data_IF_491293896161
#
_entry.id   IF_491293896161
#
_cell.length_a   1.000
_cell.length_b   1.000
_cell.length_c   1.000
_cell.angle_alpha   90.00
_cell.angle_beta   90.00
_cell.angle_gamma   90.00
#
_symmetry.space_group_name_H-M   'P 1'
#
loop_
_entity.id
_entity.type
_entity.pdbx_description
1 polymer ?
#
# COMPACT_ATOMS: atom_id res chain seq x y z
N UNK A 1 -3.94 -26.22 5.94
CA UNK A 1 -4.21 -25.69 6.81
C UNK A 1 -4.30 -24.25 6.97
N UNK A 2 -5.33 -23.49 7.01
CA UNK A 2 -4.84 -22.19 6.89
C UNK A 2 -4.83 -21.24 8.23
N UNK A 3 -3.58 -20.77 8.09
CA UNK A 3 -3.49 -20.37 9.08
C UNK A 3 -4.33 -18.72 9.31
N UNK A 4 -4.49 -18.45 10.29
CA UNK A 4 -5.48 -17.40 11.09
C UNK A 4 -4.66 -16.22 10.87
N UNK A 5 -4.95 -15.06 10.99
CA UNK A 5 -4.31 -13.94 11.08
C UNK A 5 -5.37 -13.15 12.17
N UNK A 6 -4.84 -13.64 13.50
CA UNK A 6 -6.05 -13.32 14.78
C UNK A 6 -6.65 -12.18 14.99
N UNK A 7 -5.34 -10.65 14.82
CA UNK A 7 -5.66 -9.66 15.09
C UNK A 7 -4.81 -8.80 14.29
N UNK A 8 -5.13 -8.02 13.85
CA UNK A 8 -4.82 -6.63 13.08
C UNK A 8 -5.08 -5.46 13.98
N UNK A 9 -4.33 -4.47 13.44
CA UNK A 9 -4.31 -3.12 13.60
C UNK A 9 -2.98 -2.29 13.56
N UNK A 10 -4.07 -1.31 12.93
CA UNK A 10 -3.18 -0.05 11.88
C UNK A 10 -3.85 1.56 13.05
N UNK A 11 -2.63 2.39 12.77
CA UNK A 11 -2.86 3.11 13.29
C UNK A 11 -2.19 4.21 11.92
N UNK A 12 -3.14 5.63 12.06
CA UNK A 12 -2.62 6.81 11.09
C UNK A 12 -3.34 8.01 10.20
N UNK A 13 -3.19 8.87 11.01
CA UNK A 13 -4.11 9.86 10.20
C UNK A 13 -3.63 11.17 9.66
N UNK A 14 -2.38 11.83 9.95
CA UNK A 14 -1.52 12.61 9.15
C UNK A 14 -0.04 11.88 9.40
N UNK A 15 1.08 12.71 8.43
CA UNK A 15 2.31 12.75 7.98
C UNK A 15 1.81 11.21 7.55
N UNK A 16 1.31 11.10 6.91
CA UNK A 16 0.92 9.66 5.83
C UNK A 16 1.31 9.70 4.49
N UNK A 17 2.45 9.31 4.13
CA UNK A 17 2.98 8.97 3.04
C UNK A 17 4.19 8.28 3.40
N UNK A 18 3.74 6.94 3.12
CA UNK A 18 5.02 5.72 3.96
C UNK A 18 6.19 5.79 2.54
N UNK A 19 6.77 5.43 2.82
CA UNK A 19 8.00 4.99 2.54
C UNK A 19 9.18 4.23 3.48
N UNK A 20 8.13 3.31 4.32
CA UNK A 20 8.45 2.59 5.55
C UNK A 20 9.58 4.05 6.50
N UNK A 21 9.25 5.10 6.80
CA UNK A 21 9.81 5.41 7.81
C UNK A 21 8.43 6.01 9.00
N UNK A 22 4.88 6.75 10.09
CA UNK A 22 4.00 7.20 11.58
C UNK A 22 3.04 6.31 11.55
N UNK A 23 2.64 5.75 10.09
CA UNK A 23 1.74 5.03 10.73
C UNK A 23 2.33 3.79 11.35
N UNK A 24 1.60 2.92 12.20
CA UNK A 24 2.11 1.58 13.09
C UNK A 24 0.74 0.64 12.35
N UNK A 25 1.34 -0.91 12.27
CA UNK A 25 0.45 -1.64 11.86
C UNK A 25 0.97 -2.72 12.52
N UNK A 26 0.47 -3.65 13.67
CA UNK A 26 0.88 -4.83 14.25
C UNK A 26 -0.54 -6.43 13.33
N UNK A 27 0.80 -7.13 13.19
CA UNK A 27 -0.19 -8.38 12.56
C UNK A 27 0.34 -9.64 13.42
N UNK A 28 -0.75 -10.36 14.00
CA UNK A 28 0.01 -11.52 14.83
C UNK A 28 -1.22 -12.22 13.97
N UNK A 29 0.12 -13.79 13.55
CA UNK A 29 -0.91 -14.68 13.33
C UNK A 29 -0.32 -16.16 14.38
N UNK A 30 -0.79 -17.21 13.87
CA UNK A 30 -0.64 -18.40 14.72
C UNK A 30 0.14 -19.56 13.42
N UNK A 31 0.85 -18.80 12.18
CA UNK A 31 1.31 -19.86 11.57
C UNK A 31 2.67 -20.32 11.91
N UNK A 32 2.94 -21.52 11.57
CA UNK A 32 4.57 -22.01 11.74
C UNK A 32 4.94 -21.47 10.27
N UNK A 33 5.98 -20.40 10.45
CA UNK A 33 6.93 -19.86 9.60
C UNK A 33 8.59 -18.98 9.70
N UNK A 34 9.45 -19.38 9.40
CA UNK A 34 10.70 -19.11 9.38
C UNK A 34 10.74 -17.59 9.76
N UNK A 35 11.17 -16.81 10.43
CA UNK A 35 11.86 -15.41 10.29
C UNK A 35 12.72 -14.71 8.84
N UNK A 36 12.72 -15.77 8.01
CA UNK A 36 13.43 -14.97 6.97
C UNK A 36 12.20 -15.32 5.87
N UNK A 37 11.22 -16.02 6.06
CA UNK A 37 10.21 -15.93 5.18
C UNK A 37 9.13 -14.63 5.50
N UNK A 38 8.90 -14.84 7.18
CA UNK A 38 8.26 -13.42 7.16
C UNK A 38 8.79 -12.46 7.08
N UNK A 39 10.17 -12.02 6.88
CA UNK A 39 10.44 -10.71 5.92
C UNK A 39 10.24 -10.74 4.84
N UNK A 40 10.67 -11.94 4.53
CA UNK A 40 10.45 -11.65 2.85
C UNK A 40 8.76 -11.28 2.34
N UNK A 41 8.35 -12.27 2.79
CA UNK A 41 6.45 -11.65 2.40
C UNK A 41 6.24 -10.35 3.07
N UNK A 42 6.62 -10.06 4.03
CA UNK A 42 6.17 -8.41 4.59
C UNK A 42 6.90 -6.90 3.59
N UNK A 43 7.99 -7.33 3.14
CA UNK A 43 8.68 -6.49 2.31
C UNK A 43 8.01 -5.85 1.53
N UNK A 44 7.92 -7.18 0.41
CA UNK A 44 7.23 -7.74 -0.54
C UNK A 44 5.57 -6.90 -0.57
N UNK A 45 4.73 -7.19 0.72
CA UNK A 45 3.61 -6.91 1.07
C UNK A 45 3.88 -5.29 1.24
N UNK A 46 4.44 -4.84 1.89
CA UNK A 46 4.60 -3.57 2.40
C UNK A 46 4.65 -2.85 0.72
N UNK A 47 5.57 -3.37 0.09
CA UNK A 47 5.80 -2.44 -1.01
C UNK A 47 4.21 -1.78 -1.69
N UNK A 48 3.19 -3.21 -1.92
CA UNK A 48 2.43 -3.21 -2.67
C UNK A 48 1.07 -2.66 -2.31
N UNK A 49 1.13 -2.40 -0.81
CA UNK A 49 0.33 -1.75 -0.01
C UNK A 49 0.16 -0.60 0.73
N UNK A 50 1.05 -0.58 1.43
CA UNK A 50 0.95 1.25 2.49
C UNK A 50 2.08 1.92 2.21
N UNK A 51 2.99 1.27 0.99
CA UNK A 51 4.40 2.45 0.22
C UNK A 51 3.17 3.11 -0.75
N UNK A 52 2.02 2.58 -1.25
CA UNK A 52 0.87 3.06 -1.89
C UNK A 52 0.10 4.11 -1.57
N UNK A 53 0.25 4.31 -0.82
CA UNK A 53 -0.78 5.39 0.14
C UNK A 53 -0.37 6.76 -0.05
N UNK A 54 -1.02 7.97 -0.10
CA UNK A 54 -0.45 8.90 0.69
C UNK A 54 -1.80 9.83 1.06
N UNK A 55 -1.58 10.43 2.44
CA UNK A 55 -2.86 11.32 2.86
C UNK A 55 -2.10 12.93 2.64
N UNK A 56 -1.12 13.48 2.83
CA UNK A 56 -0.69 14.60 3.19
C UNK A 56 0.61 14.57 2.10
N UNK A 57 1.04 13.40 1.97
CA UNK A 57 2.65 13.67 1.01
C UNK A 57 4.25 14.13 1.89
N UNK A 58 3.66 14.14 2.80
CA UNK A 58 4.77 14.24 4.22
C UNK A 58 4.71 12.45 4.40
N UNK A 59 6.39 12.28 4.67
CA UNK A 59 6.87 11.31 5.21
C UNK A 59 7.51 11.40 6.80
N UNK A 60 7.19 9.97 7.69
CA UNK A 60 7.21 10.23 9.12
C UNK A 60 8.62 9.54 8.93
N UNK A 61 9.40 9.45 9.89
CA UNK A 61 10.43 8.82 10.75
C UNK A 61 10.27 7.84 11.13
N UNK A 62 8.63 7.19 11.48
CA UNK A 62 8.57 6.43 12.86
C UNK A 62 7.28 5.17 12.18
N UNK A 63 7.32 5.12 10.86
CA UNK A 63 6.27 3.91 10.80
C UNK A 63 6.82 2.74 10.67
N UNK A 64 6.05 2.31 11.00
CA UNK A 64 6.21 0.89 11.46
C UNK A 64 5.47 -0.01 11.11
N UNK A 65 5.60 -1.28 10.60
CA UNK A 65 4.80 -2.56 10.27
C UNK A 65 5.70 -3.85 10.78
N UNK A 66 4.67 -4.23 11.55
CA UNK A 66 5.37 -5.57 12.27
C UNK A 66 4.22 -6.84 12.26
N UNK A 67 5.07 -8.39 11.53
CA UNK A 67 4.39 -8.99 11.94
C UNK A 67 5.03 -10.68 13.13
N UNK A 68 4.14 -10.80 13.65
CA UNK A 68 4.76 -11.85 14.92
C UNK A 68 3.54 -13.38 14.72
N UNK A 69 4.22 -14.11 14.87
CA UNK A 69 3.83 -15.39 14.23
C UNK A 69 4.15 -16.13 15.69
N UNK A 70 3.41 -16.93 16.40
CA UNK A 70 3.71 -18.04 17.03
C UNK A 70 3.58 -19.37 16.97
N UNK A 71 3.47 -19.67 15.92
CA UNK A 71 3.88 -21.11 15.25
C UNK A 71 2.34 -22.30 15.81
N UNK A 72 1.96 -21.98 16.63
CA UNK A 72 0.75 -22.64 17.31
C UNK A 72 -0.53 -22.79 16.41
N UNK A 73 -0.61 -22.80 14.87
CA UNK A 73 -1.56 -23.38 13.70
C UNK A 73 -1.10 -24.99 13.57
N UNK A 74 -0.34 -25.48 13.87
CA UNK A 74 0.11 -27.14 13.82
C UNK A 74 0.39 -27.35 12.13
N UNK A 75 0.25 -26.00 11.00
CA UNK A 75 1.00 -26.39 10.03
C UNK A 75 2.63 -26.88 10.38
N UNK A 76 2.93 -27.73 8.80
CA UNK A 76 4.23 -27.76 8.61
C UNK A 76 4.88 -26.22 8.60
N UNK A 77 6.04 -26.52 9.36
CA UNK A 77 6.75 -24.84 8.98
C UNK A 77 7.28 -24.56 7.53
N UNK A 78 7.04 -23.08 7.66
CA UNK A 78 7.46 -22.73 6.01
C UNK A 78 8.52 -22.10 6.17
N UNK A 79 9.66 -22.75 5.49
CA UNK A 79 10.85 -22.70 5.76
C UNK A 79 11.30 -22.48 3.81
N UNK A 80 10.87 -22.34 3.22
CA UNK A 80 11.04 -21.72 2.00
C UNK A 80 9.61 -21.27 1.04
N UNK A 81 10.11 -21.72 -0.42
CA UNK A 81 9.02 -20.85 -1.28
C UNK A 81 8.19 -22.05 -1.54
N UNK A 82 6.71 -21.99 -1.82
CA UNK A 82 5.84 -22.78 -2.07
C UNK A 82 4.43 -22.65 -1.96
N UNK A 83 3.75 -23.77 -2.31
CA UNK A 83 2.19 -23.26 -2.32
C UNK A 83 1.71 -22.70 -0.50
N UNK A 84 2.17 -23.38 0.37
CA UNK A 84 1.94 -22.83 1.58
C UNK A 84 2.30 -21.34 2.03
N UNK A 85 3.63 -21.20 1.29
CA UNK A 85 4.34 -19.87 1.17
C UNK A 85 3.20 -18.94 0.34
N UNK A 86 3.04 -19.30 -0.69
CA UNK A 86 2.20 -17.98 -1.27
C UNK A 86 0.72 -18.43 -0.91
N UNK A 87 0.20 -18.96 -0.04
CA UNK A 87 -1.07 -19.01 0.36
C UNK A 87 -1.08 -17.87 1.49
N UNK A 88 0.30 -17.77 2.34
CA UNK A 88 0.11 -17.03 3.99
C UNK A 88 0.74 -15.65 3.02
N UNK A 89 1.60 -15.59 2.04
CA UNK A 89 1.90 -14.44 1.20
C UNK A 89 0.70 -13.61 0.68
N UNK A 90 -0.40 -14.06 -0.06
CA UNK A 90 -1.79 -14.16 -0.71
C UNK A 90 -2.44 -13.13 1.03
N UNK A 91 -2.55 -13.82 1.89
CA UNK A 91 -3.15 -13.91 2.77
C UNK A 91 -2.67 -12.30 3.90
N UNK A 92 -1.96 -12.15 3.53
CA UNK A 92 -1.07 -11.01 4.17
C UNK A 92 -1.60 -10.14 3.58
N UNK A 93 -0.85 -9.99 2.30
CA UNK A 93 -0.92 -8.77 1.31
C UNK A 93 -2.50 -8.25 1.37
N UNK A 94 -3.66 -9.26 1.45
CA UNK A 94 -5.20 -8.86 1.75
C UNK A 94 -5.16 -7.69 2.84
N UNK A 95 -4.46 -8.59 3.48
CA UNK A 95 -4.77 -7.75 4.83
C UNK A 95 -4.18 -6.48 5.02
N UNK A 96 -2.87 -6.44 4.77
CA UNK A 96 -2.04 -5.13 4.51
C UNK A 96 -2.86 -4.09 3.70
N UNK A 97 -3.49 -4.95 2.27
CA UNK A 97 -4.07 -4.29 1.15
C UNK A 97 -5.38 -3.08 2.00
N UNK A 98 -6.16 -3.95 2.69
CA UNK A 98 -6.96 -3.64 3.25
C UNK A 98 -7.15 -2.34 4.64
N UNK A 99 -5.82 -2.46 5.57
CA UNK A 99 -5.08 -1.70 6.37
C UNK A 99 -4.99 -0.35 5.98
N UNK A 100 -4.46 -0.80 4.50
CA UNK A 100 -3.77 0.61 4.23
C UNK A 100 -4.79 1.62 3.38
N UNK A 101 -5.75 1.16 2.45
CA UNK A 101 -7.09 2.08 2.21
C UNK A 101 -7.72 2.25 3.52
N UNK A 102 -7.76 1.64 4.60
CA UNK A 102 -8.83 2.14 6.19
C UNK A 102 -7.72 3.44 6.57
N UNK A 103 -6.53 3.24 6.56
CA UNK A 103 -5.69 4.36 7.19
C UNK A 103 -5.76 5.66 5.56
N UNK A 104 -5.34 5.29 4.59
CA UNK A 104 -5.89 6.32 3.90
C UNK A 104 -7.46 7.04 3.58
N UNK A 105 -8.47 6.06 3.90
CA UNK A 105 -9.83 6.60 4.21
C UNK A 105 -10.05 7.19 5.69
N UNK A 106 -9.16 7.08 6.35
CA UNK A 106 -9.38 8.02 7.45
C UNK A 106 -8.45 9.32 7.95
N UNK A 107 -7.49 9.31 6.39
CA UNK A 107 -7.22 10.56 7.01
C UNK A 107 -7.20 12.09 7.31
N UNK A 108 -6.68 12.85 8.15
CA UNK A 108 -6.69 13.97 8.59
C UNK A 108 -7.82 15.13 7.80
N UNK A 109 -9.32 15.09 8.10
CA UNK A 109 -9.80 15.87 7.42
C UNK A 109 -10.50 15.34 6.03
N UNK A 110 -10.31 14.10 5.56
CA UNK A 110 -10.43 13.41 4.54
C UNK A 110 -12.14 12.74 4.42
N UNK A 111 -12.66 13.07 3.32
CA UNK A 111 -14.14 12.85 3.30
C UNK A 111 -14.13 12.58 2.23
N UNK A 112 -13.15 11.75 1.48
CA UNK A 112 -12.75 11.03 0.15
C UNK A 112 -11.82 10.32 0.71
N UNK A 113 -11.76 8.65 -0.46
CA UNK A 113 -11.07 7.85 -0.72
C UNK A 113 -10.68 8.00 -2.19
N UNK A 114 -9.66 8.68 -2.53
CA UNK A 114 -9.10 8.01 -4.20
C UNK A 114 -8.34 7.17 -4.45
N UNK A 115 -8.74 6.37 -5.18
CA UNK A 115 -7.72 5.52 -5.94
C UNK A 115 -7.43 5.86 -7.45
N UNK A 116 -6.93 5.88 -7.70
CA UNK A 116 -6.26 6.16 -9.07
C UNK A 116 -5.18 4.73 -9.74
N UNK A 117 -5.71 4.21 -10.70
CA UNK A 117 -5.27 3.07 -11.41
C UNK A 117 -4.13 3.01 -12.45
N UNK A 118 -3.22 2.74 -12.72
CA UNK A 118 -2.57 2.98 -14.06
C UNK A 118 -2.36 1.86 -14.97
N UNK A 119 -2.81 1.84 -16.06
CA UNK A 119 -3.21 0.22 -16.91
C UNK A 119 -2.13 0.34 -18.30
N UNK A 120 -1.59 -0.15 -18.53
CA UNK A 120 -0.67 0.07 -20.04
C UNK A 120 0.50 0.56 -20.20
N UNK A 121 1.11 0.72 -19.00
CA UNK A 121 2.63 1.36 -18.58
C UNK A 121 3.59 0.28 -18.92
N UNK A 122 4.87 0.94 -19.36
CA UNK A 122 5.85 -0.30 -19.58
C UNK A 122 6.27 -0.99 -18.55
N UNK A 123 6.17 -0.57 -17.48
CA UNK A 123 6.73 -1.59 -16.10
C UNK A 123 5.77 -0.93 -15.22
N UNK A 124 6.27 -2.19 -14.09
CA UNK A 124 5.48 -1.67 -12.56
C UNK A 124 5.74 -0.44 -11.85
N UNK A 125 7.44 0.03 -12.44
CA UNK A 125 7.30 1.02 -11.25
C UNK A 125 7.17 2.27 -12.40
N UNK A 126 6.97 2.51 -13.60
CA UNK A 126 6.72 3.33 -14.71
C UNK A 126 4.94 4.30 -13.41
N UNK A 127 4.15 2.74 -13.62
CA UNK A 127 2.79 2.81 -13.51
C UNK A 127 2.65 3.25 -12.17
N UNK A 128 3.35 2.80 -11.43
CA UNK A 128 3.59 3.80 -9.82
C UNK A 128 3.54 4.90 -9.38
N UNK A 129 4.67 5.10 -10.02
CA UNK A 129 5.65 6.88 -10.12
C UNK A 129 3.94 7.37 -11.38
N UNK A 130 3.20 7.00 -11.66
CA UNK A 130 2.38 8.02 -12.26
C UNK A 130 1.43 8.08 -11.03
N UNK A 131 0.93 7.03 -10.92
CA UNK A 131 -0.09 6.91 -9.88
C UNK A 131 -0.19 7.50 -8.32
N UNK A 132 1.07 7.38 -8.34
CA UNK A 132 1.86 8.12 -6.90
C UNK A 132 1.34 9.62 -7.02
N UNK A 133 2.34 9.73 -8.39
CA UNK A 133 2.52 11.63 -8.22
C UNK A 133 0.85 12.03 -8.51
N UNK A 134 -0.29 10.93 -9.11
CA UNK A 134 -1.80 11.64 -8.84
C UNK A 134 -2.37 11.51 -7.54
N UNK A 135 -2.19 10.94 -6.84
CA UNK A 135 -2.65 10.92 -5.72
C UNK A 135 -2.22 11.71 -4.52
N UNK A 136 -0.64 11.91 -4.81
CA UNK A 136 -0.13 13.50 -4.02
C UNK A 136 -0.64 14.23 -4.82
N UNK A 137 -0.75 15.14 -5.67
CA UNK A 137 -1.22 16.00 -6.48
C UNK A 137 -2.25 16.78 -5.51
N UNK A 138 -1.85 17.90 -4.77
CA UNK A 138 -3.11 18.78 -4.12
C UNK A 138 -3.95 19.05 -5.06
N UNK A 139 -3.80 19.56 -6.31
CA UNK A 139 -4.93 20.23 -6.91
C UNK A 139 -5.67 18.85 -7.44
N UNK A 140 -5.10 18.10 -7.73
CA UNK A 140 -6.30 16.67 -7.74
C UNK A 140 -7.27 16.42 -6.72
N UNK A 141 -6.48 16.50 -5.16
CA UNK A 141 -7.14 16.55 -4.07
C UNK A 141 -8.01 17.72 -4.07
N UNK A 142 -7.85 18.58 -4.21
CA UNK A 142 -9.12 19.58 -4.33
C UNK A 142 -9.89 19.52 -5.44
N UNK A 143 -9.79 18.97 -6.75
CA UNK A 143 -10.71 18.87 -7.72
C UNK A 143 -11.63 17.36 -7.28
N UNK A 144 -11.02 16.77 -6.58
CA UNK A 144 -11.64 15.33 -6.15
C UNK A 144 -13.24 15.48 -4.96
N UNK A 145 -12.27 16.47 -4.18
CA UNK A 145 -12.63 17.19 -2.90
C UNK A 145 -14.21 18.37 -3.66
N UNK A 146 -14.02 18.98 -4.31
CA UNK A 146 -15.13 19.83 -4.78
C UNK A 146 -15.69 19.05 -6.07
N UNK A 147 -15.39 18.00 -5.99
CA UNK A 147 -16.47 17.13 -7.41
C UNK A 147 -16.43 18.05 -8.62
N UNK A 148 -15.26 18.22 -9.10
CA UNK A 148 -14.40 18.82 -10.49
C UNK A 148 -13.61 17.41 -10.90
N UNK A 149 -14.07 17.26 -11.98
CA UNK A 149 -13.87 16.44 -12.58
C UNK A 149 -12.74 16.63 -13.81
N UNK A 150 -11.68 17.37 -12.81
CA UNK A 150 -10.46 17.49 -13.43
C UNK A 150 -9.21 16.79 -14.21
N UNK A 151 -9.73 16.54 -15.52
CA UNK A 151 -8.41 15.19 -15.78
C UNK A 151 -6.92 16.09 -16.23
N UNK A 152 -7.28 17.41 -16.33
CA UNK A 152 -6.15 18.40 -16.75
C UNK A 152 -5.47 18.98 -15.27
N UNK A 153 -5.93 18.52 -14.38
CA UNK A 153 -4.90 18.04 -13.01
C UNK A 153 -4.35 16.70 -13.12
N UNK A 154 -4.74 15.68 -13.90
CA UNK A 154 -3.96 14.22 -13.61
C UNK A 154 -3.44 13.96 -14.60
N UNK A 155 -3.44 14.89 -15.90
CA UNK A 155 -2.31 14.86 -16.48
C UNK A 155 -1.24 15.47 -16.39
N UNK A 156 -1.26 16.90 -15.49
CA UNK A 156 -0.23 17.20 -14.94
C UNK A 156 0.47 17.18 -13.95
N UNK A 157 -0.24 16.13 -13.16
CA UNK A 157 0.48 15.03 -11.92
C UNK A 157 1.41 14.29 -12.48
N UNK A 158 0.89 13.54 -13.94
CA UNK A 158 1.55 12.84 -14.54
C UNK A 158 2.24 13.13 -15.22
N UNK A 159 2.95 14.77 -15.60
CA UNK A 159 4.03 15.24 -16.19
C UNK A 159 5.31 15.43 -15.60
N UNK A 160 4.61 15.24 -14.22
CA UNK A 160 5.49 15.83 -13.25
C UNK A 160 6.29 14.57 -12.37
N UNK A 161 5.30 13.11 -13.02
CA UNK A 161 5.77 12.20 -12.02
C UNK A 161 7.30 11.48 -11.99
N UNK A 162 8.09 12.13 -12.90
CA UNK A 162 9.58 11.53 -13.43
C UNK A 162 9.86 10.38 -14.03
N UNK A 163 8.31 9.54 -14.46
CA UNK A 163 8.40 8.85 -15.41
C UNK A 163 8.44 9.14 -16.94
N UNK A 164 9.69 8.48 -17.68
CA UNK A 164 9.13 8.47 -18.85
C UNK A 164 8.00 8.11 -19.68
N UNK A 165 7.21 8.99 -19.98
CA UNK A 165 5.54 8.79 -20.84
C UNK A 165 5.32 9.86 -21.68
N UNK A 166 5.14 9.10 -22.88
CA UNK A 166 4.38 10.36 -23.95
C UNK A 166 2.91 10.55 -23.60
N UNK A 167 2.71 11.57 -22.81
CA UNK A 167 1.25 11.93 -22.49
C UNK A 167 0.66 12.02 -23.71
N UNK A 168 0.57 12.65 -24.74
CA UNK A 168 -0.03 12.07 -25.89
C UNK A 168 -0.70 10.81 -26.07
N UNK A 169 -0.19 9.67 -25.55
CA UNK A 169 -1.12 8.53 -25.35
C UNK A 169 -2.02 8.40 -24.33
N UNK A 170 -2.23 9.11 -23.17
CA UNK A 170 -2.69 9.31 -21.89
C UNK A 170 -3.99 9.81 -22.50
N UNK A 171 -4.80 8.06 -21.68
CA UNK A 171 -6.67 8.60 -21.47
C UNK A 171 -6.62 8.26 -19.60
N UNK A 172 -7.54 9.96 -19.63
CA UNK A 172 -8.06 9.37 -18.17
C UNK A 172 -9.37 9.61 -18.22
#
# INVERSE_FOLDING_TARGET
AASDVYKRQAKGSGMIHPNMGTMLCFLTTDCAISPEMIKSALLDTVRVSFNRISVDGDTSTNDTCVVLANGLAGNTPITGPGADYDTFFAALRHVCEYEAKMIASDGEGAGRLVTCTVQGAETEEQAEQMAKAVVRSPLVKCAMFGTDANWGRVLCAIGYAGADVDVSKVDV
#
